data_IF_772083585489
#
_entry.id   IF_772083585489
#
_cell.length_a   1.000
_cell.length_b   1.000
_cell.length_c   1.000
_cell.angle_alpha   90.00
_cell.angle_beta   90.00
_cell.angle_gamma   90.00
#
_symmetry.space_group_name_H-M   'P 1'
#
loop_
_entity.id
_entity.type
_entity.pdbx_description
1 polymer ?
#
# COMPACT_ATOMS: atom_id res chain seq x y z
N UNK A 1 -23.39 31.61 -3.87
CA UNK A 1 -24.44 29.67 -4.16
C UNK A 1 -23.66 29.28 -5.32
N UNK A 2 -23.22 29.80 -6.12
CA UNK A 2 -23.66 29.34 -8.21
C UNK A 2 -21.81 29.37 -8.43
N UNK A 3 -20.93 30.38 -7.53
CA UNK A 3 -19.69 30.24 -7.62
C UNK A 3 -19.06 28.75 -6.95
N UNK A 4 -19.80 28.88 -5.50
CA UNK A 4 -18.98 27.61 -4.70
C UNK A 4 -19.33 26.26 -5.77
N UNK A 5 -20.77 26.27 -6.36
CA UNK A 5 -21.31 24.71 -6.48
C UNK A 5 -20.26 24.32 -7.71
N UNK A 6 -19.94 25.65 -8.80
CA UNK A 6 -19.02 25.19 -9.92
C UNK A 6 -17.86 24.66 -9.26
N UNK A 7 -17.12 25.49 -8.54
CA UNK A 7 -15.92 24.79 -8.06
C UNK A 7 -15.64 23.53 -7.20
N UNK A 8 -16.83 23.44 -6.64
CA UNK A 8 -17.00 21.99 -6.41
C UNK A 8 -17.12 20.89 -7.39
N UNK A 9 -17.67 21.13 -8.04
CA UNK A 9 -17.93 20.41 -9.24
C UNK A 9 -16.63 20.05 -10.24
N UNK A 10 -15.76 21.61 -10.42
CA UNK A 10 -15.00 21.51 -11.17
C UNK A 10 -13.22 20.24 -10.61
N UNK A 11 -13.65 20.69 -8.72
CA UNK A 11 -12.78 19.68 -7.68
C UNK A 11 -12.99 18.16 -8.36
N UNK A 12 -14.34 17.84 -8.00
CA UNK A 12 -14.64 16.78 -8.18
C UNK A 12 -14.66 15.60 -9.66
N UNK A 13 -14.64 16.56 -10.37
CA UNK A 13 -14.20 15.90 -11.97
C UNK A 13 -12.85 16.14 -12.04
N UNK A 14 -12.05 17.04 -11.70
CA UNK A 14 -10.69 16.68 -11.61
C UNK A 14 -9.69 15.74 -10.98
N UNK A 15 -10.52 16.04 -9.72
CA UNK A 15 -10.23 14.49 -8.44
C UNK A 15 -10.64 13.46 -9.70
N UNK A 16 -11.69 12.83 -10.39
CA UNK A 16 -11.87 11.80 -10.67
C UNK A 16 -10.94 11.83 -11.98
N UNK A 17 -11.17 12.22 -12.97
CA UNK A 17 -9.97 12.43 -13.76
C UNK A 17 -8.68 12.12 -13.48
N UNK A 18 -7.93 12.85 -12.35
CA UNK A 18 -6.17 12.73 -12.00
C UNK A 18 -6.24 11.19 -11.21
N UNK A 19 -7.28 10.90 -10.96
CA UNK A 19 -7.61 9.42 -9.94
C UNK A 19 -7.05 8.80 -10.91
N UNK A 20 -7.93 8.71 -12.19
CA UNK A 20 -7.99 7.54 -13.27
C UNK A 20 -6.49 7.35 -14.05
N UNK A 21 -6.12 8.51 -14.31
CA UNK A 21 -4.81 8.68 -15.35
C UNK A 21 -3.93 8.07 -14.06
N UNK A 22 -3.56 8.97 -12.63
CA UNK A 22 -2.56 7.86 -12.20
C UNK A 22 -2.88 6.35 -11.84
N UNK A 23 -3.72 6.19 -11.21
CA UNK A 23 -4.36 4.32 -11.02
C UNK A 23 -3.77 3.83 -12.42
N UNK A 24 -4.16 4.51 -14.07
CA UNK A 24 -3.77 3.60 -14.80
C UNK A 24 -2.56 3.39 -14.84
N UNK A 25 -1.47 4.10 -14.74
CA UNK A 25 -0.24 4.28 -14.65
C UNK A 25 0.18 3.80 -13.58
N UNK A 26 -0.30 3.50 -12.39
CA UNK A 26 0.07 2.48 -11.19
C UNK A 26 -0.01 0.98 -11.25
N UNK A 27 -1.59 0.75 -12.06
CA UNK A 27 -1.73 -0.10 -12.70
C UNK A 27 -0.70 -0.96 -13.66
N UNK A 28 -0.59 -0.06 -14.32
CA UNK A 28 0.64 -0.80 -15.67
C UNK A 28 2.11 -1.13 -15.08
N UNK A 29 2.42 -0.43 -13.90
CA UNK A 29 4.21 -0.58 -13.29
C UNK A 29 3.53 -1.95 -12.35
N UNK A 30 2.08 -2.00 -12.11
CA UNK A 30 2.16 -2.90 -10.93
C UNK A 30 1.69 -4.69 -11.67
N UNK A 31 1.51 -4.52 -12.98
CA UNK A 31 1.26 -5.48 -13.86
C UNK A 31 2.42 -6.11 -14.50
N UNK A 32 3.50 -4.96 -14.84
CA UNK A 32 5.36 -5.12 -14.80
C UNK A 32 5.88 -6.04 -13.94
N UNK A 33 5.16 -5.73 -12.34
CA UNK A 33 5.88 -6.11 -11.49
C UNK A 33 5.54 -8.25 -11.45
N UNK A 34 4.36 -8.02 -11.64
CA UNK A 34 3.55 -9.12 -11.34
C UNK A 34 4.38 -9.80 -12.76
N UNK A 35 4.05 -9.83 -13.88
CA UNK A 35 4.96 -10.07 -15.66
C UNK A 35 6.67 -10.67 -14.59
N UNK A 36 6.95 -10.06 -14.39
CA UNK A 36 8.70 -10.31 -14.03
C UNK A 36 8.64 -11.48 -12.57
N UNK A 37 7.50 -11.36 -12.09
CA UNK A 37 7.66 -12.42 -10.93
C UNK A 37 7.17 -13.82 -11.58
N UNK A 38 6.14 -13.69 -12.43
CA UNK A 38 5.67 -14.78 -13.57
C UNK A 38 7.03 -15.30 -14.25
N UNK A 39 7.76 -14.52 -14.77
CA UNK A 39 8.85 -14.80 -15.62
C UNK A 39 9.72 -16.04 -14.52
N UNK A 40 9.83 -15.50 -13.57
CA UNK A 40 11.03 -16.27 -12.22
C UNK A 40 10.04 -17.97 -11.74
N UNK A 41 8.75 -17.46 -12.18
CA UNK A 41 7.64 -18.74 -11.79
C UNK A 41 7.16 -18.38 -10.21
N UNK A 42 7.34 -17.12 -9.91
CA UNK A 42 6.47 -17.04 -8.36
C UNK A 42 5.11 -16.69 -8.41
N UNK A 43 4.65 -16.68 -9.82
CA UNK A 43 3.40 -16.72 -10.25
C UNK A 43 2.52 -17.13 -11.23
N UNK A 44 2.04 -17.94 -11.30
CA UNK A 44 1.34 -18.43 -12.24
C UNK A 44 0.45 -17.26 -13.69
N UNK A 45 0.75 -17.43 -14.85
CA UNK A 45 0.30 -16.31 -15.63
C UNK A 45 -1.20 -16.44 -15.75
N UNK A 46 -2.05 -17.42 -15.19
CA UNK A 46 -3.25 -17.40 -15.46
C UNK A 46 -3.86 -16.18 -14.07
N UNK A 47 -2.58 -16.60 -13.10
CA UNK A 47 -3.22 -15.82 -12.12
C UNK A 47 -3.12 -14.19 -11.99
N UNK A 48 -1.94 -13.46 -12.61
CA UNK A 48 -1.78 -12.00 -12.63
C UNK A 48 -2.65 -11.22 -13.25
N UNK A 49 -3.56 -11.42 -13.69
CA UNK A 49 -5.19 -10.65 -13.65
C UNK A 49 -5.93 -10.69 -12.52
N UNK A 50 -5.71 -11.34 -12.48
CA UNK A 50 -6.71 -12.19 -10.75
C UNK A 50 -6.20 -10.90 -9.36
N UNK A 51 -4.89 -10.94 -9.91
CA UNK A 51 -3.96 -10.15 -8.43
C UNK A 51 -3.96 -8.70 -8.98
N UNK A 52 -4.16 -8.58 -10.13
CA UNK A 52 -4.31 -7.49 -10.20
C UNK A 52 -5.83 -6.84 -10.11
N UNK A 53 -6.89 -6.84 -10.01
CA UNK A 53 -7.95 -6.71 -9.87
C UNK A 53 -8.30 -6.75 -8.41
N UNK A 54 -7.69 -7.74 -7.63
CA UNK A 54 -7.69 -8.16 -5.90
C UNK A 54 -6.49 -6.86 -5.46
N UNK A 55 -5.71 -6.79 -6.18
CA UNK A 55 -4.38 -5.27 -5.55
C UNK A 55 -4.95 -3.98 -5.96
N UNK A 56 -5.99 -4.02 -6.65
CA UNK A 56 -6.84 -2.51 -7.53
C UNK A 56 -7.37 -1.51 -6.44
N UNK A 57 -7.89 -2.12 -5.33
CA UNK A 57 -8.61 -1.34 -4.58
C UNK A 57 -7.36 -0.81 -3.07
N UNK A 58 -6.28 -1.55 -3.01
CA UNK A 58 -5.39 -1.09 -2.30
C UNK A 58 -4.60 0.35 -3.40
N UNK A 59 -4.12 -0.19 -4.78
CA UNK A 59 -3.48 1.31 -5.13
C UNK A 59 -4.21 2.36 -5.60
N UNK A 60 -5.88 1.91 -5.71
CA UNK A 60 -6.74 3.33 -6.10
C UNK A 60 -6.43 4.17 -4.08
N UNK A 61 -6.65 3.40 -3.08
CA UNK A 61 -6.55 4.09 -1.80
C UNK A 61 -5.15 4.94 -2.05
N UNK A 62 -4.03 4.38 -2.74
CA UNK A 62 -2.31 5.43 -2.71
C UNK A 62 -2.78 6.60 -3.72
N UNK A 63 -3.64 6.23 -4.54
CA UNK A 63 -3.58 7.18 -5.71
C UNK A 63 -4.70 8.08 -5.69
N UNK A 64 -5.45 7.93 -4.53
CA UNK A 64 -6.51 9.07 -4.07
C UNK A 64 -5.98 10.50 -3.50
N UNK A 65 -5.14 10.13 -2.56
CA UNK A 65 -4.50 11.19 -1.76
C UNK A 65 -3.73 12.18 -2.71
N UNK A 66 -2.70 11.44 -3.32
CA UNK A 66 -2.46 12.17 -4.55
C UNK A 66 -3.61 12.82 -5.36
N UNK A 67 -3.94 12.95 -6.15
CA UNK A 67 -5.60 13.11 -6.98
C UNK A 67 -5.62 13.89 -6.35
N UNK A 68 -6.59 14.16 -4.95
CA UNK A 68 -6.86 15.33 -4.30
C UNK A 68 -6.29 16.33 -4.32
N UNK A 69 -5.04 16.31 -3.83
CA UNK A 69 -4.43 17.58 -4.15
C UNK A 69 -3.71 18.57 -5.12
N UNK A 70 -3.59 17.64 -6.31
CA UNK A 70 -3.33 17.67 -7.54
C UNK A 70 -4.18 18.44 -8.29
N UNK A 71 -5.63 17.75 -7.64
CA UNK A 71 -6.78 18.32 -8.55
C UNK A 71 -7.27 19.66 -7.77
N UNK A 72 -6.80 20.34 -6.28
CA UNK A 72 -7.55 21.23 -6.00
C UNK A 72 -5.99 22.35 -6.84
N UNK A 73 -5.17 22.20 -6.48
CA UNK A 73 -4.17 22.79 -7.50
C UNK A 73 -4.29 23.18 -8.80
N UNK A 74 -4.62 22.42 -9.85
CA UNK A 74 -5.33 22.57 -11.05
C UNK A 74 -6.65 23.64 -11.38
N UNK A 75 -7.54 23.44 -10.02
CA UNK A 75 -8.87 24.33 -10.31
C UNK A 75 -8.50 25.46 -9.43
N UNK A 76 -7.85 25.53 -8.52
CA UNK A 76 -7.63 26.82 -7.90
C UNK A 76 -6.66 27.72 -7.84
N UNK A 77 -5.83 27.20 -8.09
CA UNK A 77 -4.59 28.21 -8.84
C UNK A 77 -4.82 29.23 -9.66
N UNK A 78 -5.22 28.50 -10.92
CA UNK A 78 -5.64 29.31 -11.73
C UNK A 78 -6.95 30.92 -11.83
N UNK A 79 -7.75 30.06 -10.93
CA UNK A 79 -8.75 30.96 -10.16
C UNK A 79 -8.26 32.05 -9.36
N UNK A 80 -6.97 31.99 -8.66
CA UNK A 80 -6.09 33.37 -7.92
C UNK A 80 -5.43 33.59 -8.61
N UNK A 81 -4.91 33.11 -9.94
CA UNK A 81 -4.00 33.89 -10.54
C UNK A 81 -4.88 35.05 -11.44
N UNK A 82 -5.59 34.71 -12.16
CA UNK A 82 -6.42 35.51 -13.30
C UNK A 82 -7.48 36.27 -12.88
N UNK A 83 -7.03 37.52 -11.56
CA UNK A 83 -7.65 37.93 -10.86
C UNK A 83 -9.34 37.69 -11.02
N UNK A 84 -9.40 36.47 -11.17
CA UNK A 84 -11.09 36.14 -10.76
C UNK A 84 -11.22 36.48 -9.38
N UNK A 85 -9.96 36.46 -8.71
CA UNK A 85 -10.12 36.94 -7.19
C UNK A 85 -10.92 38.36 -6.56
N UNK A 86 -10.98 39.27 -7.79
CA UNK A 86 -11.73 40.93 -7.38
C UNK A 86 -13.17 40.45 -7.57
N UNK A 87 -13.70 39.43 -7.95
CA UNK A 87 -15.02 38.60 -7.70
C UNK A 87 -15.10 37.57 -6.75
N UNK A 88 -14.17 36.99 -6.29
CA UNK A 88 -14.12 35.79 -5.00
C UNK A 88 -13.33 36.63 -4.20
N UNK A 89 -12.44 37.41 -3.72
CA UNK A 89 -12.11 38.61 -2.57
C UNK A 89 -12.98 39.44 -1.84
N UNK A 90 -13.90 39.81 -2.86
CA UNK A 90 -14.90 40.80 -2.27
C UNK A 90 -16.57 39.94 -1.57
N UNK A 91 -16.69 38.80 -1.98
CA UNK A 91 -17.23 37.79 -1.54
C UNK A 91 -17.19 36.68 -0.76
N UNK A 92 -15.72 35.93 -0.89
CA UNK A 92 -15.50 34.82 -0.51
C UNK A 92 -13.87 34.82 0.36
N UNK A 93 -13.74 34.84 1.69
CA UNK A 93 -12.79 34.98 2.75
C UNK A 93 -12.25 33.25 2.54
N UNK A 94 -10.91 32.42 2.58
CA UNK A 94 -10.00 31.49 2.76
C UNK A 94 -11.33 30.89 3.68
N UNK A 95 -11.62 31.23 5.09
CA UNK A 95 -12.55 30.17 5.63
C UNK A 95 -13.74 29.81 5.33
N UNK A 96 -14.71 30.96 4.19
CA UNK A 96 -15.94 31.14 3.56
C UNK A 96 -15.81 29.62 1.99
N UNK A 97 -14.92 29.80 1.44
CA UNK A 97 -14.52 29.04 0.56
C UNK A 97 -14.10 27.73 1.24
N UNK A 98 -13.58 27.24 1.97
CA UNK A 98 -13.01 26.24 2.92
C UNK A 98 -14.85 25.51 3.54
N UNK A 99 -15.55 26.39 3.98
CA UNK A 99 -16.92 25.92 4.59
C UNK A 99 -17.57 25.35 3.50
N UNK A 100 -17.46 26.07 2.18
CA UNK A 100 -18.51 26.12 0.84
C UNK A 100 -18.14 24.77 0.35
N UNK A 101 -16.83 24.33 0.68
CA UNK A 101 -16.40 22.81 0.32
C UNK A 101 -16.76 21.68 1.30
N UNK A 102 -17.20 22.04 2.51
CA UNK A 102 -17.84 20.80 3.17
C UNK A 102 -18.25 19.59 2.78
N UNK A 103 -19.09 19.49 1.55
CA UNK A 103 -19.45 18.65 1.07
C UNK A 103 -18.39 17.55 0.42
N UNK A 104 -17.43 18.66 -0.14
CA UNK A 104 -16.55 18.11 -1.20
C UNK A 104 -15.66 17.12 -0.35
N UNK A 105 -15.25 18.16 1.03
CA UNK A 105 -14.05 17.35 2.00
C UNK A 105 -14.89 16.05 2.80
N UNK A 106 -15.95 16.32 2.82
CA UNK A 106 -16.60 14.99 3.50
C UNK A 106 -16.89 14.16 2.69
N UNK A 107 -17.21 13.62 1.22
CA UNK A 107 -16.91 13.01 0.18
C UNK A 107 -15.57 12.41 0.18
N UNK A 108 -14.69 13.03 -0.02
CA UNK A 108 -13.14 12.63 -0.07
C UNK A 108 -12.66 11.75 0.94
N UNK A 109 -12.89 12.48 2.34
CA UNK A 109 -12.99 12.08 3.17
C UNK A 109 -13.73 10.50 3.52
N UNK A 110 -15.00 10.47 3.39
CA UNK A 110 -15.36 9.15 3.13
C UNK A 110 -15.37 7.82 2.36
N UNK A 111 -14.81 8.52 0.83
CA UNK A 111 -14.53 7.53 0.44
C UNK A 111 -13.21 7.05 0.24
N UNK A 112 -12.40 8.01 1.04
CA UNK A 112 -10.83 7.40 1.46
C UNK A 112 -11.22 6.80 2.68
N UNK A 113 -12.02 6.56 3.22
CA UNK A 113 -12.48 5.96 4.82
C UNK A 113 -12.89 4.36 4.19
N UNK A 114 -13.57 4.28 3.34
CA UNK A 114 -14.20 3.56 2.74
C UNK A 114 -12.71 2.58 2.39
N UNK A 115 -12.35 3.11 1.66
CA UNK A 115 -11.58 2.28 0.66
C UNK A 115 -10.08 2.28 1.72
N UNK A 116 -9.52 2.74 2.67
CA UNK A 116 -8.45 2.37 3.40
C UNK A 116 -9.36 1.55 4.49
N UNK A 117 -9.91 1.73 5.07
CA UNK A 117 -10.78 1.23 6.28
C UNK A 117 -11.37 -0.33 6.09
N UNK A 118 -12.03 -0.63 4.45
CA UNK A 118 -12.46 -1.70 4.67
C UNK A 118 -12.21 -2.42 3.36
N UNK A 119 -12.58 -1.66 2.48
CA UNK A 119 -12.06 -2.11 0.69
C UNK A 119 -11.02 -2.60 0.62
N UNK A 120 -9.82 -1.87 0.70
CA UNK A 120 -8.31 -2.02 0.13
C UNK A 120 -7.86 -3.31 1.46
N UNK A 121 -8.10 -3.58 2.73
CA UNK A 121 -7.51 -4.83 3.86
C UNK A 121 -7.97 -5.98 2.79
N UNK A 122 -9.36 -5.93 3.02
CA UNK A 122 -9.93 -6.96 2.77
C UNK A 122 -9.62 -7.39 1.17
N UNK A 123 -9.28 -6.51 0.37
CA UNK A 123 -8.90 -7.58 -1.31
C UNK A 123 -7.55 -7.42 -1.17
N UNK A 124 -6.72 -7.12 -0.14
CA UNK A 124 -5.21 -6.69 -0.50
C UNK A 124 -4.91 -8.49 0.32
N UNK A 125 -5.52 -8.76 1.52
CA UNK A 125 -5.32 -9.95 2.18
C UNK A 125 -5.81 -10.74 1.06
N UNK A 126 -6.96 -11.34 -0.11
CA UNK A 126 -7.43 -12.06 -0.79
C UNK A 126 -6.46 -12.54 -2.04
N UNK A 127 -5.51 -10.91 -2.23
CA UNK A 127 -4.86 -10.66 -3.04
C UNK A 127 -3.50 -11.61 -2.64
N UNK A 128 -2.88 -11.30 -1.34
CA UNK A 128 -1.62 -11.91 -0.82
C UNK A 128 -2.15 -13.74 -0.69
N UNK A 129 -3.79 -14.21 -0.04
CA UNK A 129 -3.75 -15.25 -0.34
C UNK A 129 -3.84 -15.85 -1.53
N UNK A 130 -4.08 -15.60 -2.79
CA UNK A 130 -3.67 -16.17 -4.39
C UNK A 130 -2.23 -15.91 -4.66
N UNK A 131 -1.34 -15.06 -4.25
CA UNK A 131 0.08 -15.15 -4.57
C UNK A 131 0.84 -16.06 -3.35
N UNK A 132 0.27 -16.50 -2.42
CA UNK A 132 0.80 -17.77 -1.62
C UNK A 132 0.75 -18.50 -1.83
N UNK A 133 -1.11 -19.18 -2.00
CA UNK A 133 -0.90 -20.02 -2.91
C UNK A 133 0.01 -20.53 -4.44
N UNK A 134 -0.38 -19.67 -4.93
CA UNK A 134 0.51 -19.70 -6.07
C UNK A 134 2.36 -20.05 -5.79
N UNK A 135 2.76 -19.00 -5.22
CA UNK A 135 3.81 -19.18 -4.42
C UNK A 135 4.07 -20.89 -3.57
N UNK A 136 3.50 -21.11 -2.85
CA UNK A 136 3.75 -22.34 -2.00
C UNK A 136 4.73 -23.25 -2.61
N UNK A 137 4.99 -24.10 -1.70
CA UNK A 137 6.31 -25.02 -2.24
C UNK A 137 5.09 -26.50 -3.10
N UNK A 138 4.29 -26.41 -2.60
CA UNK A 138 3.09 -27.48 -3.01
C UNK A 138 2.73 -27.07 -4.19
N UNK A 139 2.42 -25.84 -4.60
CA UNK A 139 1.59 -25.77 -5.95
C UNK A 139 3.00 -25.53 -6.94
N UNK A 140 3.86 -25.65 -6.92
CA UNK A 140 5.25 -25.59 -7.79
C UNK A 140 5.76 -27.13 -7.98
N UNK A 141 5.73 -27.70 -6.77
CA UNK A 141 5.94 -29.64 -6.89
C UNK A 141 4.67 -30.47 -7.46
N UNK A 142 3.35 -29.65 -7.73
CA UNK A 142 2.49 -30.77 -8.58
C UNK A 142 2.40 -30.23 -9.90
N UNK A 143 3.88 -29.76 -10.50
CA UNK A 143 3.86 -29.50 -11.88
C UNK A 143 4.22 -31.01 -12.46
N UNK A 144 3.83 -30.85 -13.69
CA UNK A 144 3.86 -32.41 -14.28
C UNK A 144 5.52 -32.82 -14.67
N UNK A 145 5.40 -34.66 -14.85
CA UNK A 145 6.80 -35.16 -14.52
C UNK A 145 8.46 -34.53 -15.05
N UNK A 146 9.11 -34.28 -14.60
CA UNK A 146 10.60 -33.84 -14.81
C UNK A 146 11.23 -33.64 -13.83
N UNK A 147 12.30 -32.86 -13.94
CA UNK A 147 13.17 -32.01 -13.17
C UNK A 147 12.54 -31.00 -12.43
N UNK A 148 12.85 -31.28 -11.33
CA UNK A 148 12.21 -30.09 -10.23
C UNK A 148 13.39 -29.50 -9.32
N UNK A 149 13.45 -28.24 -9.87
CA UNK A 149 14.16 -27.42 -9.30
C UNK A 149 13.05 -26.27 -8.56
N UNK A 150 13.58 -25.90 -7.17
CA UNK A 150 12.44 -25.01 -6.72
C UNK A 150 13.25 -24.39 -5.57
N UNK A 151 13.26 -22.83 -5.68
CA UNK A 151 14.28 -22.39 -4.88
C UNK A 151 13.36 -21.52 -4.12
N UNK A 152 12.92 -22.28 -2.47
CA UNK A 152 12.32 -21.15 -1.55
C UNK A 152 13.47 -20.53 -0.53
N UNK A 153 12.46 -19.32 -0.10
CA UNK A 153 13.73 -18.41 0.62
C UNK A 153 14.58 -19.36 1.84
N UNK A 154 14.11 -20.73 2.05
CA UNK A 154 15.08 -21.04 3.63
C UNK A 154 15.68 -22.26 2.46
N UNK A 155 15.15 -23.03 1.50
CA UNK A 155 15.75 -24.18 0.94
C UNK A 155 15.65 -24.23 -0.43
N UNK A 156 16.61 -24.81 -1.50
CA UNK A 156 16.68 -25.33 -2.67
C UNK A 156 16.24 -26.68 -2.75
N UNK A 157 15.27 -27.18 -3.76
CA UNK A 157 15.18 -28.78 -3.76
C UNK A 157 15.67 -29.07 -5.14
N UNK A 158 16.25 -29.87 -5.45
CA UNK A 158 16.67 -30.91 -6.39
C UNK A 158 15.41 -32.08 -6.51
N UNK A 159 15.47 -32.28 -7.53
CA UNK A 159 14.92 -33.92 -7.47
C UNK A 159 14.07 -34.62 -9.57
N UNK A 160 13.64 -35.61 -9.28
CA UNK A 160 12.98 -35.89 -10.31
C UNK A 160 11.28 -36.07 -9.59
N UNK A 161 10.52 -35.89 -10.61
CA UNK A 161 8.75 -36.43 -10.95
C UNK A 161 8.36 -37.02 -11.60
N UNK A 162 8.20 -38.67 -11.12
CA UNK A 162 7.60 -39.76 -12.09
C UNK A 162 6.51 -40.23 -11.26
N UNK A 163 5.47 -39.50 -11.98
CA UNK A 163 3.69 -39.53 -11.43
C UNK A 163 3.70 -38.58 -9.99
N UNK A 164 2.83 -39.39 -9.70
CA UNK A 164 2.76 -38.69 -7.46
C UNK A 164 4.07 -39.39 -6.87
N UNK A 165 5.37 -40.08 -7.31
CA UNK A 165 6.53 -40.02 -6.88
C UNK A 165 7.79 -39.33 -7.26
N UNK A 166 8.12 -38.66 -5.87
CA UNK A 166 9.09 -37.57 -6.52
C UNK A 166 10.39 -38.90 -5.83
N UNK A 167 11.69 -38.75 -6.69
CA UNK A 167 12.61 -39.52 -6.25
C UNK A 167 14.18 -38.82 -6.54
N UNK A 168 14.90 -39.16 -5.17
CA UNK A 168 16.43 -38.65 -5.66
C UNK A 168 16.12 -36.97 -5.05
N UNK A 169 15.18 -36.46 -4.26
CA UNK A 169 15.17 -35.09 -3.72
C UNK A 169 16.42 -34.73 -3.20
N UNK A 170 16.93 -33.55 -3.20
CA UNK A 170 18.26 -33.14 -2.44
C UNK A 170 17.81 -32.08 -1.82
N UNK A 171 17.65 -31.47 -0.84
CA UNK A 171 16.93 -30.24 -0.16
C UNK A 171 18.69 -29.64 0.48
N UNK A 172 18.91 -28.28 -0.01
CA UNK A 172 19.79 -27.56 0.45
C UNK A 172 19.65 -26.31 1.05
N UNK A 173 20.32 -26.03 1.99
CA UNK A 173 19.91 -25.08 3.12
C UNK A 173 20.32 -23.89 1.94
N UNK A 174 19.48 -22.66 1.80
CA UNK A 174 20.05 -21.62 1.47
C UNK A 174 20.73 -20.55 1.88
N UNK A 175 20.67 -20.68 3.33
CA UNK A 175 21.29 -19.74 4.27
C UNK A 175 23.02 -20.37 4.46
N UNK A 176 23.03 -21.88 4.17
CA UNK A 176 24.21 -22.88 4.43
C UNK A 176 24.28 -23.71 3.34
N UNK A 177 24.95 -23.93 2.46
CA UNK A 177 25.36 -24.87 1.82
C UNK A 177 25.93 -25.93 2.21
N UNK A 178 26.26 -26.10 3.78
CA UNK A 178 27.11 -26.57 4.33
C UNK A 178 25.66 -27.70 4.70
N UNK A 179 24.83 -27.46 4.87
CA UNK A 179 23.09 -28.80 5.19
C UNK A 179 22.44 -29.21 4.27
N UNK A 180 22.38 -30.57 3.69
CA UNK A 180 21.56 -31.05 2.89
C UNK A 180 20.52 -32.27 3.73
N UNK A 181 19.39 -32.50 2.76
CA UNK A 181 18.88 -33.57 3.22
C UNK A 181 18.58 -34.35 1.53
N UNK A 182 18.59 -35.32 1.82
CA UNK A 182 18.51 -36.32 0.55
C UNK A 182 17.56 -37.38 0.89
N UNK A 183 16.46 -37.66 0.14
CA UNK A 183 15.50 -38.71 0.36
C UNK A 183 15.51 -39.46 -1.07
N UNK A 184 15.71 -40.49 -1.04
CA UNK A 184 15.37 -41.43 -2.13
C UNK A 184 14.33 -41.47 -2.61
N UNK A 185 13.00 -41.30 -2.07
CA UNK A 185 11.57 -41.44 -2.66
C UNK A 185 10.91 -40.11 -1.22
N UNK A 186 9.90 -39.41 -1.69
CA UNK A 186 9.20 -38.12 -1.07
C UNK A 186 7.87 -38.59 -1.41
N UNK A 187 6.50 -38.38 -0.83
CA UNK A 187 5.61 -38.14 -1.61
C UNK A 187 4.82 -36.64 -0.17
N UNK A 188 3.98 -35.99 -1.17
CA UNK A 188 3.55 -35.11 0.03
C UNK A 188 1.98 -35.36 0.45
N UNK A 189 1.93 -35.11 1.32
CA UNK A 189 1.10 -35.65 2.37
C UNK A 189 0.21 -34.19 2.66
N UNK A 190 -1.17 -34.08 2.51
CA UNK A 190 -2.31 -32.98 2.94
C UNK A 190 -2.33 -33.57 4.14
N UNK A 191 -2.29 -32.69 5.09
CA UNK A 191 -3.30 -32.87 6.38
C UNK A 191 -3.63 -31.67 7.03
N UNK A 192 -4.96 -31.63 7.93
CA UNK A 192 -5.79 -30.60 8.39
C UNK A 192 -5.14 -29.63 9.02
N UNK A 193 -3.93 -29.90 9.03
CA UNK A 193 -2.85 -28.98 9.57
C UNK A 193 -2.13 -28.25 8.51
N UNK A 194 -2.09 -28.74 8.13
CA UNK A 194 -0.86 -28.24 6.34
C UNK A 194 -0.47 -29.58 5.44
N UNK A 195 0.21 -28.82 4.86
CA UNK A 195 1.02 -29.79 3.85
C UNK A 195 2.39 -30.26 4.16
N UNK A 196 2.86 -31.48 4.36
CA UNK A 196 3.86 -32.31 4.66
C UNK A 196 4.86 -33.11 3.93
N UNK A 197 5.44 -33.09 3.93
CA UNK A 197 6.47 -33.61 2.47
C UNK A 197 7.58 -34.89 3.50
N UNK A 198 6.52 -36.08 2.82
CA UNK A 198 7.27 -37.08 3.66
C UNK A 198 8.48 -37.93 2.86
N UNK A 199 9.75 -37.74 3.31
CA UNK A 199 11.03 -38.08 2.96
C UNK A 199 10.90 -39.72 3.39
N UNK A 200 10.98 -40.65 2.51
CA UNK A 200 11.86 -42.08 2.90
C UNK A 200 13.25 -42.23 2.45
N UNK A 201 13.77 -43.48 2.98
CA UNK A 201 14.98 -43.61 2.70
C UNK A 201 16.02 -42.80 2.05
N UNK A 202 16.38 -41.74 3.54
CA UNK A 202 17.40 -40.96 3.10
C UNK A 202 18.57 -40.73 4.52
N UNK A 203 19.44 -39.26 4.22
CA UNK A 203 20.32 -38.70 5.05
C UNK A 203 20.15 -37.53 5.32
N UNK A 204 20.34 -36.68 6.39
CA UNK A 204 20.59 -35.46 6.75
C UNK A 204 22.28 -35.34 6.71
N UNK A 205 22.87 -34.56 6.48
CA UNK A 205 24.38 -33.84 5.80
C UNK A 205 24.32 -32.68 7.23
N UNK A 206 24.92 -32.46 8.07
CA UNK A 206 25.55 -31.02 8.56
C UNK A 206 27.29 -31.41 8.53
N UNK A 207 28.03 -30.50 7.65
CA UNK A 207 29.14 -29.87 7.55
C UNK A 207 29.88 -29.62 8.87
N UNK A 208 28.94 -28.61 9.72
CA UNK A 208 29.82 -28.15 10.76
C UNK A 208 29.66 -29.28 11.48
N UNK A 209 28.93 -29.67 12.14
CA UNK A 209 29.02 -31.01 12.85
C UNK A 209 29.71 -32.76 12.29
N UNK A 210 30.12 -32.36 10.98
CA UNK A 210 30.73 -33.60 10.45
C UNK A 210 30.04 -34.59 10.80
N UNK A 211 28.88 -34.79 10.69
CA UNK A 211 27.68 -35.67 10.86
C UNK A 211 26.79 -36.20 10.00
N UNK A 212 26.94 -37.77 9.36
CA UNK A 212 25.52 -37.92 8.97
C UNK A 212 24.57 -38.77 9.47
N UNK A 213 23.33 -38.36 9.62
CA UNK A 213 22.46 -39.15 10.25
C UNK A 213 21.30 -39.72 9.11
N UNK A 214 21.08 -41.38 9.46
CA UNK A 214 20.21 -41.92 8.40
C UNK A 214 18.86 -41.83 8.69
N UNK A 215 17.96 -41.76 8.37
CA UNK A 215 16.57 -41.83 8.34
C UNK A 215 15.43 -43.10 7.74
N UNK A 216 14.51 -43.79 8.08
CA UNK A 216 14.08 -44.34 7.06
C UNK A 216 12.56 -43.39 6.86
N UNK A 217 12.29 -42.51 7.60
CA UNK A 217 11.43 -41.76 7.61
C UNK A 217 11.49 -40.29 7.98
N UNK A 218 11.52 -39.05 7.08
CA UNK A 218 11.24 -37.73 7.60
C UNK A 218 10.05 -37.40 7.24
N UNK A 219 9.17 -36.57 8.04
CA UNK A 219 8.72 -35.76 7.96
C UNK A 219 9.19 -34.65 8.23
N UNK A 220 8.96 -33.49 7.04
CA UNK A 220 9.11 -32.13 6.54
C UNK A 220 7.96 -31.43 6.55
N UNK A 221 7.54 -30.66 7.51
CA UNK A 221 6.48 -29.71 7.64
C UNK A 221 6.41 -28.69 6.75
N UNK A 222 5.91 -28.31 5.65
CA UNK A 222 5.95 -27.25 4.78
C UNK A 222 5.07 -26.74 5.43
N UNK A 223 5.35 -25.66 6.21
CA UNK A 223 4.83 -24.50 7.05
C UNK A 223 4.75 -23.29 6.27
N UNK A 224 4.59 -23.38 4.42
CA UNK A 224 5.12 -22.23 3.40
C UNK A 224 3.58 -21.03 4.10
N UNK A 225 2.21 -21.55 4.64
CA UNK A 225 1.02 -20.86 4.52
C UNK A 225 0.77 -20.97 5.92
N UNK A 226 1.32 -20.14 6.64
CA UNK A 226 -0.17 -18.86 7.53
C UNK A 226 -0.36 -17.90 6.70
N UNK A 227 -1.89 -17.76 6.21
CA UNK A 227 -2.20 -17.07 5.87
C UNK A 227 -2.87 -15.99 7.17
N UNK A 228 -2.12 -15.11 6.75
CA UNK A 228 -2.94 -13.84 8.28
C UNK A 228 -4.24 -13.89 7.88
N UNK A 229 -4.93 -14.56 8.98
CA UNK A 229 -6.62 -14.04 8.51
C UNK A 229 -6.80 -12.52 8.83
N UNK A 230 -7.58 -12.46 7.27
CA UNK A 230 -8.06 -11.13 7.20
C UNK A 230 -8.59 -10.67 8.55
N UNK A 231 -8.22 -9.84 9.45
CA UNK A 231 -9.35 -9.06 10.76
C UNK A 231 -10.19 -7.92 10.06
N UNK A 232 -11.45 -7.94 10.37
CA UNK A 232 -11.89 -6.84 10.02
C UNK A 232 -11.49 -5.01 10.71
N UNK A 233 -11.98 -4.27 10.16
CA UNK A 233 -11.83 -3.18 10.95
C UNK A 233 -12.49 -3.11 12.09
N UNK A 234 -14.02 -3.55 11.84
CA UNK A 234 -14.73 -3.66 13.33
C UNK A 234 -14.12 -5.02 14.36
N UNK A 235 -13.37 -5.77 14.01
CA UNK A 235 -12.76 -6.76 15.08
C UNK A 235 -11.56 -5.90 15.51
N UNK A 236 -10.45 -5.25 14.89
CA UNK A 236 -9.72 -4.30 15.64
C UNK A 236 -9.74 -3.35 16.56
N UNK A 237 -10.99 -3.02 16.62
CA UNK A 237 -11.93 -2.23 17.33
C UNK A 237 -12.39 -2.87 18.84
N UNK A 238 -12.45 -4.22 18.85
CA UNK A 238 -12.84 -5.01 20.00
C UNK A 238 -12.23 -5.52 20.69
N UNK A 239 -10.77 -5.30 19.82
CA UNK A 239 -9.51 -6.17 20.36
C UNK A 239 -8.60 -4.96 20.50
N UNK A 240 -8.35 -3.95 21.80
CA UNK A 240 -6.98 -3.46 21.44
C UNK A 240 -5.85 -3.78 21.92
N UNK A 241 -5.37 -4.85 21.30
CA UNK A 241 -3.45 -5.26 20.79
C UNK A 241 -3.20 -4.12 20.14
N UNK A 242 -2.12 -4.13 20.66
CA UNK A 242 -0.57 -2.85 20.28
C UNK A 242 -0.82 -3.66 18.55
N UNK A 243 -0.59 -4.27 18.43
CA UNK A 243 -0.65 -4.72 17.04
C UNK A 243 -2.04 -3.78 16.02
N UNK A 244 -2.89 -4.45 16.71
CA UNK A 244 -4.67 -3.75 16.22
C UNK A 244 -4.49 -2.71 16.24
N UNK A 245 -3.93 -1.70 17.26
CA UNK A 245 -3.92 -0.04 17.07
C UNK A 245 -3.00 -0.05 15.86
N UNK A 246 -1.88 -0.45 15.55
CA UNK A 246 -1.03 -0.25 14.61
C UNK A 246 -1.79 0.11 13.34
N UNK A 247 -2.41 -1.07 13.13
CA UNK A 247 -3.18 -1.29 11.98
C UNK A 247 -4.40 -0.49 11.85
N UNK A 248 -4.79 -0.01 12.89
CA UNK A 248 -5.86 0.72 12.45
C UNK A 248 -5.32 2.25 12.31
N UNK A 249 -4.48 2.32 13.25
CA UNK A 249 -3.72 3.47 12.72
C UNK A 249 -3.68 3.99 11.29
N UNK A 250 -2.91 3.01 10.72
CA UNK A 250 -2.69 3.11 9.36
C UNK A 250 -3.84 3.07 8.00
N UNK A 251 -5.03 2.27 8.82
CA UNK A 251 -6.51 2.55 7.70
C UNK A 251 -6.78 4.03 8.49
N UNK A 252 -6.39 4.53 8.79
CA UNK A 252 -6.97 5.64 9.39
C UNK A 252 -6.40 6.94 8.90
N UNK A 253 -4.94 6.75 8.65
CA UNK A 253 -3.77 7.64 8.34
C UNK A 253 -4.02 7.98 7.09
N UNK A 254 -4.32 7.38 6.31
CA UNK A 254 -4.46 8.02 4.63
C UNK A 254 -5.90 8.67 4.31
N UNK A 255 -6.84 8.83 5.25
CA UNK A 255 -7.87 9.61 5.46
C UNK A 255 -7.87 11.03 5.90
N UNK A 256 -7.27 10.55 6.68
CA UNK A 256 -6.62 12.25 7.32
C UNK A 256 -5.55 12.98 6.52
N UNK A 257 -5.15 12.53 6.07
CA UNK A 257 -4.15 12.96 4.88
C UNK A 257 -4.64 13.81 4.16
N UNK A 258 -5.96 13.19 3.56
CA UNK A 258 -6.44 13.49 2.25
C UNK A 258 -7.23 14.69 2.81
N UNK A 259 -7.79 15.30 4.15
CA UNK A 259 -8.39 15.84 4.61
C UNK A 259 -7.54 17.16 5.04
N UNK A 260 -6.21 17.18 5.72
CA UNK A 260 -5.15 17.94 5.91
C UNK A 260 -4.83 18.17 4.60
N UNK A 261 -4.31 17.87 4.09
CA UNK A 261 -3.83 17.92 1.97
C UNK A 261 -5.12 18.80 1.46
N UNK A 262 -5.86 18.26 1.41
CA UNK A 262 -7.48 19.31 1.09
C UNK A 262 -7.16 20.53 1.69
N UNK A 263 -7.28 20.88 3.16
CA UNK A 263 -6.96 22.43 3.62
C UNK A 263 -6.10 23.01 2.83
N UNK A 264 -4.82 22.44 3.56
CA UNK A 264 -3.33 22.84 2.88
C UNK A 264 -3.30 23.42 1.37
N UNK A 265 -3.73 22.44 0.38
CA UNK A 265 -4.00 22.76 -1.03
C UNK A 265 -4.80 23.74 -1.09
N UNK A 266 -5.85 24.01 -0.74
CA UNK A 266 -6.83 25.13 -0.77
C UNK A 266 -6.16 26.53 -0.53
N UNK A 267 -5.79 26.90 0.77
CA UNK A 267 -4.56 27.63 1.85
C UNK A 267 -3.67 28.02 0.49
N UNK A 268 -2.67 26.87 0.50
CA UNK A 268 -1.43 27.19 -0.43
C UNK A 268 -1.87 27.37 -2.05
N UNK A 269 -3.11 26.87 -2.60
CA UNK A 269 -3.30 27.99 -4.02
C UNK A 269 -3.61 29.40 -4.24
N UNK A 270 -3.85 29.93 -3.21
CA UNK A 270 -4.23 31.29 -3.10
C UNK A 270 -2.69 31.87 -2.95
N UNK A 271 -1.83 31.45 -2.96
CA UNK A 271 -0.43 32.34 -2.98
C UNK A 271 0.01 32.40 -4.44
N UNK A 272 -0.80 31.73 -5.27
CA UNK A 272 -0.14 31.49 -7.00
C UNK A 272 -0.50 33.45 -7.01
N UNK A 273 -1.23 34.20 -6.50
CA UNK A 273 -0.98 35.38 -6.49
C UNK A 273 0.97 36.14 -6.84
N UNK A 274 1.37 35.34 -5.93
CA UNK A 274 2.56 35.64 -5.40
C UNK A 274 3.94 35.01 -5.98
N UNK A 275 3.60 33.62 -5.83
CA UNK A 275 4.47 32.88 -6.68
C UNK A 275 4.64 32.65 -8.22
N UNK A 276 3.19 32.90 -9.06
CA UNK A 276 3.26 32.74 -10.06
C UNK A 276 2.28 30.98 -10.06
N UNK A 277 1.37 30.52 -11.49
CA UNK A 277 1.07 29.52 -11.52
C UNK A 277 1.82 28.32 -11.55
N UNK A 278 3.31 28.02 -12.13
CA UNK A 278 4.03 26.70 -12.23
C UNK A 278 5.02 26.76 -10.61
N UNK A 279 5.15 27.70 -10.07
CA UNK A 279 6.10 27.71 -9.31
C UNK A 279 4.92 26.94 -7.86
N UNK A 280 3.82 27.26 -7.58
CA UNK A 280 2.52 27.35 -7.46
C UNK A 280 2.24 26.06 -7.05
N UNK A 281 2.51 25.38 -8.20
CA UNK A 281 2.19 24.11 -8.33
C UNK A 281 3.45 22.91 -8.03
N UNK A 282 4.48 23.09 -8.19
CA UNK A 282 5.31 22.94 -8.18
C UNK A 282 5.52 22.63 -6.36
N UNK A 283 5.84 23.89 -5.82
CA UNK A 283 5.65 23.69 -4.03
C UNK A 283 4.77 22.97 -3.81
N UNK A 284 3.30 22.80 -4.38
CA UNK A 284 2.31 22.03 -3.98
C UNK A 284 2.66 20.69 -3.31
N UNK A 285 3.23 19.93 -5.07
CA UNK A 285 3.17 18.81 -5.23
C UNK A 285 4.18 18.06 -4.84
N UNK A 286 5.65 18.90 -4.33
CA UNK A 286 6.57 18.56 -3.84
C UNK A 286 6.45 18.49 -2.37
N UNK A 287 5.68 19.60 -1.86
CA UNK A 287 5.57 19.67 -0.19
C UNK A 287 4.09 18.36 -0.19
N UNK A 288 3.41 18.01 -0.65
CA UNK A 288 2.21 17.14 -0.33
C UNK A 288 2.77 15.81 -0.97
N UNK A 289 3.76 15.62 -1.86
CA UNK A 289 4.52 14.05 -1.69
C UNK A 289 4.87 13.73 -0.71
N UNK A 290 6.05 15.01 -0.26
CA UNK A 290 6.74 14.78 1.07
C UNK A 290 6.28 14.37 2.15
N UNK A 291 4.89 15.54 2.20
CA UNK A 291 3.94 14.75 3.39
C UNK A 291 2.83 13.37 3.30
N UNK A 292 3.44 13.18 2.15
CA UNK A 292 2.90 11.60 1.98
C UNK A 292 3.98 10.59 2.30
N UNK A 293 5.03 11.32 2.09
CA UNK A 293 6.31 9.97 2.26
C UNK A 293 5.84 9.79 3.56
N UNK A 294 6.16 10.70 4.19
CA UNK A 294 6.49 11.26 6.09
C UNK A 294 5.20 10.39 6.29
N UNK A 295 3.50 10.18 5.74
CA UNK A 295 3.06 9.31 6.46
C UNK A 295 2.96 8.35 6.10
N UNK A 296 3.62 7.98 4.85
CA UNK A 296 3.83 6.13 4.82
C UNK A 296 5.00 5.37 5.55
N UNK A 297 6.10 6.19 5.67
CA UNK A 297 7.16 5.82 6.66
C UNK A 297 6.57 5.26 7.98
N UNK A 298 5.71 6.12 8.44
CA UNK A 298 4.99 5.90 9.77
C UNK A 298 4.56 4.27 10.42
N UNK A 299 4.21 3.70 8.63
CA UNK A 299 3.55 2.67 8.63
C UNK A 299 4.81 1.28 8.90
N UNK A 300 5.80 1.94 8.88
CA UNK A 300 7.24 0.70 9.26
C UNK A 300 7.61 1.33 10.64
N UNK A 301 7.03 2.17 11.50
CA UNK A 301 7.81 2.15 12.72
C UNK A 301 7.51 0.59 13.50
N UNK A 302 9.29 1.13 14.56
CA UNK A 302 9.61 0.24 15.66
C UNK A 302 8.97 0.59 16.43
N UNK A 303 8.13 1.51 16.71
CA UNK A 303 7.28 1.89 18.31
C UNK A 303 7.45 0.96 18.78
N UNK A 304 7.58 0.83 20.22
CA UNK A 304 7.59 -0.21 21.25
C UNK A 304 6.64 -0.15 21.83
N UNK A 305 5.99 1.09 22.37
CA UNK A 305 4.56 1.53 22.80
C UNK A 305 3.63 2.28 22.30
N UNK A 306 2.57 2.32 22.34
CA UNK A 306 1.21 3.15 22.04
C UNK A 306 1.56 4.61 21.71
N UNK A 307 2.32 4.96 23.01
CA UNK A 307 2.70 6.51 22.92
C UNK A 307 3.52 6.77 21.86
N UNK A 308 4.69 6.49 21.49
CA UNK A 308 6.09 6.33 20.75
C UNK A 308 4.45 6.25 19.04
N UNK A 309 3.81 5.67 19.08
CA UNK A 309 3.27 4.85 17.83
C UNK A 309 2.14 6.03 17.73
N UNK A 310 1.57 6.41 18.36
CA UNK A 310 0.48 7.64 18.40
C UNK A 310 1.54 8.60 17.88
N UNK A 311 2.83 9.25 18.71
CA UNK A 311 3.33 10.13 18.34
C UNK A 311 3.45 9.99 16.66
N UNK A 312 4.50 8.98 16.48
CA UNK A 312 5.09 8.62 15.00
C UNK A 312 3.84 8.70 13.81
N UNK A 313 2.64 8.44 13.94
CA UNK A 313 1.70 8.51 13.18
C UNK A 313 1.05 9.75 13.48
N UNK A 314 1.21 10.93 14.13
CA UNK A 314 0.39 11.96 14.39
C UNK A 314 1.20 13.50 14.13
N UNK A 315 2.47 13.45 14.43
CA UNK A 315 2.92 14.61 14.61
C UNK A 315 3.50 15.27 13.57
N UNK A 316 3.16 14.56 12.52
CA UNK A 316 3.16 15.29 10.78
C UNK A 316 2.32 15.75 10.36
N UNK A 317 0.76 15.27 11.03
CA UNK A 317 -0.26 16.21 10.39
C UNK A 317 -0.66 17.21 11.28
N UNK A 318 -0.20 17.08 12.64
CA UNK A 318 -0.26 18.15 13.51
C UNK A 318 0.56 19.40 12.91
N UNK A 319 1.54 19.21 12.79
CA UNK A 319 2.64 20.03 11.93
C UNK A 319 2.43 20.56 10.53
N UNK A 320 1.46 20.06 9.82
CA UNK A 320 1.33 20.41 8.47
C UNK A 320 -0.29 21.02 8.94
N UNK A 321 -0.99 20.56 9.78
CA UNK A 321 -2.43 21.52 10.29
C UNK A 321 -1.54 22.56 10.83
N UNK A 322 -0.55 22.67 11.91
CA UNK A 322 -0.42 24.44 12.20
C UNK A 322 0.41 25.11 11.26
N UNK A 323 1.37 24.60 10.50
CA UNK A 323 2.23 25.04 8.81
C UNK A 323 0.19 25.51 8.34
N UNK A 324 -0.41 25.28 8.03
CA UNK A 324 -1.84 25.65 7.45
C UNK A 324 -2.05 26.88 8.06
N UNK A 325 -2.57 26.88 9.56
CA UNK A 325 -2.94 27.76 10.05
C UNK A 325 -2.08 28.99 10.41
N UNK A 326 -1.02 28.80 10.16
CA UNK A 326 -0.15 30.06 9.93
C UNK A 326 0.02 30.74 8.48
N UNK A 327 -0.38 29.78 7.58
CA UNK A 327 -0.22 30.52 6.38
C UNK A 327 -1.60 31.43 6.47
N UNK A 328 -2.87 30.74 6.68
CA UNK A 328 -4.66 31.38 6.84
C UNK A 328 -4.04 32.65 7.75
N UNK A 329 -3.42 32.69 8.55
CA UNK A 329 -3.21 33.95 9.68
C UNK A 329 -2.60 35.05 8.77
N UNK A 330 -1.65 34.53 8.24
CA UNK A 330 -0.69 35.59 7.51
C UNK A 330 -1.40 36.33 6.01
N UNK A 331 -2.41 35.98 5.65
CA UNK A 331 -3.52 35.77 4.35
C UNK A 331 -4.68 36.72 5.16
N UNK A 332 -5.01 36.61 6.05
CA UNK A 332 -6.08 37.24 6.60
C UNK A 332 -5.41 38.64 7.43
N UNK A 333 -4.11 38.51 7.98
CA UNK A 333 -3.24 40.02 8.62
C UNK A 333 -3.10 40.95 7.10
N UNK A 334 -2.76 40.26 5.82
CA UNK A 334 -1.96 41.01 5.55
C UNK A 334 -3.96 41.14 3.97
N UNK A 335 -4.76 41.46 4.72
CA UNK A 335 -5.58 41.62 3.58
C UNK A 335 -5.73 41.25 2.45
N UNK A 336 -6.19 40.72 1.20
CA UNK A 336 -6.26 40.57 -0.13
C UNK A 336 -5.39 41.89 0.01
N UNK A 337 -4.56 42.38 -0.27
CA UNK A 337 -3.79 43.44 -0.09
C UNK A 337 -3.39 44.18 -1.58
N UNK A 338 -4.28 44.93 -2.12
CA UNK A 338 -4.08 46.07 -2.60
C UNK A 338 -3.32 47.36 -2.01
N UNK A 339 -2.34 47.21 -1.87
CA UNK A 339 -1.38 48.09 -1.24
C UNK A 339 0.01 47.98 -1.74
N UNK A 340 0.00 48.99 -3.21
CA UNK A 340 1.43 49.20 -3.67
C UNK A 340 1.16 48.63 -5.48
N UNK A 341 0.29 49.38 -5.99
CA UNK A 341 0.82 49.95 -7.19
C UNK A 341 1.41 51.45 -6.98
#
# INVERSE_FOLDING_TARGET
MIISRYISKEIIVNICWVSLVLFGLVLLSRFNIFLSQAEVGKISAENIFFALILFSPGLLNLVLPISVFLAIGFVLTPVFKNHDTVLTSGAMTHARLLFSQKLVILLVFSVSLLLSGFVSPYFTSKGEDLLDKDNSFASKILTPSGLVSLQADTFNVYGNKSNDLYEDLIFIDSQSIDRFIYGNTAVIEESATGVSLILNDGFFFDNERNAISKFNKADIPINDYSAEEYISTFELFNDLTFTNIKELLIRFALPIFCVISFIFSVVFSSYSSFFGRERTYFFLAVFNILYLLLTLSAFETDAVNVQSLLFDFYWMHLFVLLLTLMLTLKTVKKGFGYEGI
#
